data_IF_734349359806
#
_entry.id   IF_734349359806
#
_cell.length_a   1.000
_cell.length_b   1.000
_cell.length_c   1.000
_cell.angle_alpha   90.00
_cell.angle_beta   90.00
_cell.angle_gamma   90.00
#
_symmetry.space_group_name_H-M   'P 1'
#
loop_
_entity.id
_entity.type
_entity.pdbx_description
1 polymer ?
#
# COMPACT_ATOMS: atom_id res chain seq x y z
N UNK A 1 -11.97 -10.67 35.95
CA UNK A 1 -12.32 -9.35 34.76
C UNK A 1 -11.35 -9.66 33.81
N UNK A 2 -11.69 -9.92 32.40
CA UNK A 2 -10.37 -9.39 31.83
C UNK A 2 -10.04 -8.19 31.41
N UNK A 3 -8.57 -7.87 31.40
CA UNK A 3 -8.03 -6.56 31.40
C UNK A 3 -8.51 -5.50 30.44
N UNK A 4 -9.16 -4.51 30.25
CA UNK A 4 -9.53 -3.57 29.46
C UNK A 4 -8.46 -2.96 29.20
N UNK A 5 -8.68 -2.31 27.62
CA UNK A 5 -7.91 -1.81 27.09
C UNK A 5 -8.40 -0.65 25.52
N UNK A 6 -7.94 0.11 25.37
CA UNK A 6 -8.36 1.04 24.17
C UNK A 6 -6.93 1.68 23.53
N UNK A 7 -7.41 1.29 22.39
CA UNK A 7 -6.34 1.33 21.25
C UNK A 7 -6.77 2.95 20.24
N UNK A 8 -5.72 3.59 19.82
CA UNK A 8 -5.68 4.18 18.38
C UNK A 8 -5.44 3.83 17.52
N UNK A 9 -6.08 3.66 15.72
CA UNK A 9 -5.22 3.12 15.18
C UNK A 9 -5.52 4.16 13.79
N UNK A 10 -4.54 4.65 13.51
CA UNK A 10 -4.68 5.43 12.00
C UNK A 10 -4.22 5.02 10.51
N UNK A 11 -5.90 4.65 10.24
CA UNK A 11 -5.40 3.61 8.98
C UNK A 11 -5.52 4.49 7.84
N UNK A 12 -4.42 4.98 6.89
CA UNK A 12 -3.82 6.17 5.81
C UNK A 12 -4.17 4.76 4.83
N UNK A 13 -5.54 5.27 4.06
CA UNK A 13 -5.04 3.80 2.52
C UNK A 13 -4.95 5.04 1.29
N UNK A 14 -4.81 4.52 -0.16
CA UNK A 14 -4.62 5.22 -0.71
C UNK A 14 -5.50 6.14 -1.26
N UNK A 15 -6.92 6.04 -1.01
CA UNK A 15 -8.06 6.46 -1.56
C UNK A 15 -8.90 7.49 -0.04
N UNK A 16 -8.48 6.72 1.48
CA UNK A 16 -9.32 7.58 2.31
C UNK A 16 -8.30 7.32 3.36
N UNK A 17 -8.44 8.16 4.21
CA UNK A 17 -8.13 7.61 5.85
C UNK A 17 -8.86 7.70 6.34
N UNK A 18 -8.56 6.94 7.80
CA UNK A 18 -9.34 6.64 9.04
C UNK A 18 -8.45 6.93 10.63
N UNK A 19 -8.94 7.55 11.34
CA UNK A 19 -8.81 7.36 12.88
C UNK A 19 -10.09 6.54 13.85
N UNK A 20 -9.03 5.49 14.12
CA UNK A 20 -10.44 4.65 14.69
C UNK A 20 -10.10 4.60 16.30
N UNK A 21 -10.83 4.06 17.00
CA UNK A 21 -10.84 3.59 18.30
C UNK A 21 -11.12 2.56 18.83
N UNK A 22 -10.47 1.30 18.96
CA UNK A 22 -10.18 0.17 19.24
C UNK A 22 -10.75 -0.18 21.14
N UNK A 23 -11.96 -0.58 21.41
CA UNK A 23 -12.13 -0.71 22.88
C UNK A 23 -12.09 -2.75 22.96
N UNK A 24 -10.89 -2.68 23.90
CA UNK A 24 -11.14 -4.53 24.68
C UNK A 24 -11.68 -4.91 25.84
N UNK A 25 -12.92 -4.98 25.90
CA UNK A 25 -12.96 -5.35 27.19
C UNK A 25 -12.89 -6.98 28.07
N UNK A 26 -11.74 -7.76 27.13
CA UNK A 26 -11.54 -8.64 27.67
C UNK A 26 -12.01 -9.71 27.17
N UNK A 27 -13.25 -9.29 26.22
CA UNK A 27 -13.64 -10.84 25.43
C UNK A 27 -13.84 -10.28 24.45
N UNK A 28 -14.18 -9.52 24.07
CA UNK A 28 -14.62 -8.57 22.57
C UNK A 28 -13.74 -7.22 22.36
N UNK A 29 -13.81 -7.32 21.13
CA UNK A 29 -13.38 -5.72 20.41
C UNK A 29 -14.11 -5.03 19.90
N UNK A 30 -14.46 -3.76 20.19
CA UNK A 30 -15.44 -2.83 19.78
C UNK A 30 -14.86 -1.96 19.06
N UNK A 31 -14.79 -1.67 17.77
CA UNK A 31 -14.13 -0.60 16.87
C UNK A 31 -15.42 0.81 17.04
N UNK A 32 -14.67 1.95 17.07
CA UNK A 32 -15.48 2.95 16.69
C UNK A 32 -15.05 4.31 15.70
N UNK A 33 -15.07 4.45 14.95
CA UNK A 33 -14.55 5.82 13.98
C UNK A 33 -14.81 7.10 14.11
N UNK A 34 -13.66 7.64 14.45
CA UNK A 34 -13.99 8.86 15.70
C UNK A 34 -13.61 10.17 13.94
N UNK A 35 -12.83 9.53 13.28
CA UNK A 35 -12.49 10.46 11.99
C UNK A 35 -12.29 9.97 10.54
N UNK A 36 -12.73 10.70 9.93
CA UNK A 36 -12.35 10.15 8.23
C UNK A 36 -12.34 11.35 7.10
N UNK A 37 -11.19 11.25 6.34
CA UNK A 37 -10.85 12.21 5.74
C UNK A 37 -10.68 11.53 4.26
N UNK A 38 -10.42 12.33 3.02
CA UNK A 38 -9.88 11.93 1.85
C UNK A 38 -9.03 11.73 1.80
N UNK A 39 -8.42 11.30 1.00
CA UNK A 39 -6.30 10.83 0.51
C UNK A 39 -6.78 10.42 -1.02
N UNK A 40 -5.41 11.03 -1.57
CA UNK A 40 -4.54 11.04 -3.06
C UNK A 40 -4.36 12.08 -3.48
N UNK A 41 -3.63 11.46 -5.04
CA UNK A 41 -2.16 12.46 -5.28
C UNK A 41 -2.66 13.62 -5.41
N UNK A 42 -1.86 14.86 -5.17
CA UNK A 42 -1.83 15.75 -5.74
C UNK A 42 -1.05 16.38 -6.84
N UNK A 43 -1.45 16.71 -7.90
CA UNK A 43 -0.46 16.95 -9.51
C UNK A 43 0.48 18.23 -9.11
N UNK A 44 1.54 18.46 -9.10
CA UNK A 44 2.18 19.71 -9.56
C UNK A 44 2.91 19.56 -10.57
N UNK A 45 3.13 20.04 -11.59
CA UNK A 45 3.46 20.46 -12.94
C UNK A 45 3.70 19.09 -13.28
N UNK A 46 4.66 18.01 -13.67
CA UNK A 46 4.93 16.94 -14.39
C UNK A 46 4.67 15.95 -13.20
N UNK A 47 4.52 15.67 -12.28
CA UNK A 47 4.73 14.94 -10.66
C UNK A 47 3.62 14.89 -9.87
N UNK A 48 3.51 13.48 -9.22
CA UNK A 48 1.92 13.01 -8.77
C UNK A 48 3.14 13.54 -6.96
N UNK A 49 2.29 13.98 -5.79
CA UNK A 49 2.42 14.06 -4.57
C UNK A 49 1.67 13.25 -3.54
N UNK A 50 1.95 13.08 -2.71
CA UNK A 50 1.24 12.78 -1.56
C UNK A 50 1.48 14.14 -0.69
N UNK A 51 0.01 14.57 0.01
CA UNK A 51 0.10 15.39 1.06
C UNK A 51 0.54 15.32 2.27
N UNK A 52 1.62 14.70 2.57
CA UNK A 52 2.18 13.98 3.99
C UNK A 52 1.65 15.15 5.37
N UNK A 53 1.90 16.46 5.06
CA UNK A 53 1.57 17.31 5.94
C UNK A 53 0.05 17.62 5.94
N UNK A 54 -1.08 17.41 5.24
CA UNK A 54 -2.18 16.93 4.88
C UNK A 54 -2.81 16.10 6.11
N UNK A 55 -2.04 14.74 5.53
CA UNK A 55 -1.97 13.57 6.47
C UNK A 55 -1.52 13.58 7.74
N UNK A 56 -0.83 14.12 8.10
CA UNK A 56 -0.13 14.63 9.57
C UNK A 56 -1.14 15.47 10.49
N UNK A 57 -1.70 16.30 9.54
CA UNK A 57 -2.69 16.88 10.32
C UNK A 57 -4.01 16.43 10.66
N UNK A 58 -4.45 15.37 9.79
CA UNK A 58 -5.81 14.85 9.98
C UNK A 58 -5.77 13.94 10.82
N UNK A 59 -4.40 13.02 11.27
CA UNK A 59 -4.15 12.19 12.02
C UNK A 59 -4.32 12.80 13.19
N UNK A 60 -3.42 14.47 13.45
CA UNK A 60 -3.67 14.97 14.53
C UNK A 60 -5.17 15.41 15.29
N UNK A 61 -5.64 15.53 14.31
CA UNK A 61 -7.43 16.13 14.11
C UNK A 61 -8.06 14.84 15.14
N UNK A 62 -8.06 13.76 14.24
CA UNK A 62 -8.41 12.42 14.85
C UNK A 62 -8.11 12.18 16.30
N UNK A 63 -6.84 12.79 16.60
CA UNK A 63 -6.59 12.57 18.15
C UNK A 63 -6.82 13.48 18.77
N UNK A 64 -7.16 14.68 18.69
CA UNK A 64 -7.30 15.57 19.10
C UNK A 64 -9.29 15.54 19.69
N UNK A 65 -9.75 14.46 18.88
CA UNK A 65 -11.13 13.92 18.73
C UNK A 65 -11.60 13.09 19.85
N UNK A 66 -10.36 11.77 19.91
CA UNK A 66 -10.59 11.40 20.86
C UNK A 66 -10.03 11.91 22.34
N UNK A 67 -9.24 13.09 22.63
CA UNK A 67 -8.98 13.82 23.60
C UNK A 67 -9.98 14.43 24.17
N UNK A 68 -10.58 14.85 23.49
CA UNK A 68 -12.18 16.07 23.85
C UNK A 68 -13.08 14.79 24.22
N UNK A 69 -13.60 14.18 23.78
CA UNK A 69 -14.39 12.59 24.30
C UNK A 69 -14.70 11.88 25.12
N UNK A 70 -13.00 11.38 25.31
CA UNK A 70 -12.61 10.37 26.27
C UNK A 70 -11.62 10.79 27.76
N UNK A 71 -11.67 10.24 28.19
CA UNK A 71 -10.47 10.17 29.31
C UNK A 71 -9.97 9.14 30.12
N UNK A 72 -10.34 7.85 28.87
CA UNK A 72 -9.91 6.82 29.46
C UNK A 72 -8.87 6.79 28.98
N UNK A 73 -7.04 6.06 29.75
CA UNK A 73 -6.13 6.02 28.93
C UNK A 73 -5.71 5.51 27.68
N UNK A 74 -5.28 5.67 26.83
CA UNK A 74 -4.67 4.72 26.10
C UNK A 74 -3.38 3.86 25.94
N UNK A 75 -3.73 2.39 25.54
CA UNK A 75 -2.64 1.45 25.30
C UNK A 75 -1.63 1.63 24.79
N UNK A 76 -2.35 2.48 23.19
CA UNK A 76 -1.12 2.32 22.51
C UNK A 76 -1.57 3.23 21.21
N UNK A 77 -1.12 3.48 19.89
CA UNK A 77 -1.44 4.10 19.21
C UNK A 77 -0.44 3.16 17.73
N UNK A 78 -1.15 2.85 17.01
CA UNK A 78 -0.60 2.33 15.66
C UNK A 78 -1.20 3.19 14.37
N UNK A 79 -0.11 3.43 13.36
CA UNK A 79 0.13 3.40 12.04
C UNK A 79 0.04 2.57 11.42
N UNK A 80 -1.04 2.34 10.31
CA UNK A 80 -1.11 1.50 8.54
C UNK A 80 -0.88 2.38 7.65
N UNK A 81 -0.29 2.06 6.28
CA UNK A 81 -0.59 2.77 5.13
C UNK A 81 -0.36 1.95 4.32
N UNK A 82 -1.07 2.43 3.02
CA UNK A 82 -0.41 1.93 1.63
C UNK A 82 0.84 1.64 1.81
N UNK A 83 1.13 0.22 0.55
CA UNK A 83 2.87 0.00 0.23
C UNK A 83 3.64 0.50 -0.15
N UNK A 84 5.14 0.59 -0.73
CA UNK A 84 5.85 0.92 -1.48
C UNK A 84 6.47 2.76 -1.70
N UNK A 85 5.16 3.40 -1.02
CA UNK A 85 5.90 4.89 -1.51
C UNK A 85 7.08 5.12 0.19
N UNK A 86 7.54 6.52 0.26
CA UNK A 86 8.72 6.62 1.25
C UNK A 86 9.12 8.48 0.94
N UNK A 87 9.35 8.99 2.53
CA UNK A 87 10.09 10.00 2.16
C UNK A 87 11.37 10.14 2.24
N UNK A 88 12.30 11.10 1.92
CA UNK A 88 13.49 10.95 2.18
C UNK A 88 13.99 11.76 3.39
N UNK A 89 15.00 11.89 4.54
CA UNK A 89 14.88 12.89 5.34
C UNK A 89 16.84 13.53 5.61
N UNK A 90 16.73 14.33 5.56
CA UNK A 90 18.07 15.38 5.27
C UNK A 90 18.69 14.59 6.86
N UNK A 91 19.98 14.91 7.47
CA UNK A 91 20.82 14.89 8.35
C UNK A 91 20.39 15.59 9.22
N UNK A 92 19.48 16.48 9.49
CA UNK A 92 18.76 17.18 10.93
C UNK A 92 17.73 16.61 10.91
N UNK A 93 16.77 15.71 10.68
CA UNK A 93 15.51 14.87 10.63
C UNK A 93 14.86 15.61 10.07
N UNK A 94 15.13 16.70 8.77
CA UNK A 94 13.82 17.02 7.86
C UNK A 94 13.28 16.83 6.81
N UNK A 95 11.69 16.53 6.22
CA UNK A 95 11.78 15.55 5.14
C UNK A 95 12.33 16.90 4.39
N UNK A 96 13.18 16.42 2.80
CA UNK A 96 13.47 16.64 1.63
C UNK A 96 12.56 17.25 0.85
N UNK A 97 11.27 16.48 0.60
CA UNK A 97 9.89 16.80 0.36
C UNK A 97 8.76 15.94 -0.19
N UNK A 98 7.83 16.37 -0.11
CA UNK A 98 6.47 15.31 -0.30
C UNK A 98 6.85 14.10 -0.83
N UNK A 99 6.23 13.11 -0.37
CA UNK A 99 6.77 11.96 -0.93
C UNK A 99 5.91 11.40 -2.35
N UNK A 100 6.58 11.21 -3.39
CA UNK A 100 6.29 11.02 -4.50
C UNK A 100 5.40 9.93 -4.81
N UNK A 101 4.27 10.09 -5.42
CA UNK A 101 2.95 9.25 -5.55
C UNK A 101 3.70 7.56 -6.49
N UNK A 102 3.32 6.69 -5.72
CA UNK A 102 3.72 5.72 -6.98
C UNK A 102 3.18 5.31 -8.11
N UNK A 103 2.31 5.78 -8.52
CA UNK A 103 1.88 6.08 -9.80
C UNK A 103 2.54 7.10 -11.16
N UNK A 104 3.37 7.92 -9.88
CA UNK A 104 4.30 9.19 -11.12
C UNK A 104 5.01 8.23 -11.73
N UNK A 105 4.69 9.12 -13.47
CA UNK A 105 4.93 8.88 -14.62
C UNK A 105 6.77 8.39 -14.82
N UNK A 106 7.29 9.19 -13.52
CA UNK A 106 8.91 8.85 -13.46
C UNK A 106 9.58 7.62 -13.61
N UNK A 107 8.42 6.16 -13.32
CA UNK A 107 8.86 4.81 -12.90
C UNK A 107 8.81 4.70 -14.98
N UNK A 108 8.18 5.19 -15.47
CA UNK A 108 7.85 4.27 -16.55
C UNK A 108 9.12 4.34 -17.78
N UNK A 109 9.54 2.88 -18.16
CA UNK A 109 10.82 2.30 -18.38
C UNK A 109 11.70 1.91 -17.53
N UNK A 110 11.40 2.35 -16.00
CA UNK A 110 12.62 2.19 -15.32
C UNK A 110 12.95 0.67 -14.52
N UNK A 111 11.60 -0.42 -14.89
CA UNK A 111 11.86 -1.58 -14.86
C UNK A 111 12.98 -2.78 -15.24
N UNK A 112 12.48 -1.79 -16.96
CA UNK A 112 13.42 -2.83 -18.06
C UNK A 112 14.85 -2.01 -17.48
N UNK A 113 15.26 -0.97 -17.57
CA UNK A 113 16.26 0.03 -17.07
C UNK A 113 17.03 -0.74 -15.75
N UNK A 114 16.23 -1.35 -14.79
CA UNK A 114 16.78 -1.75 -13.68
C UNK A 114 17.11 -3.26 -13.99
N UNK A 115 16.65 -3.68 -14.98
CA UNK A 115 16.43 -5.44 -14.99
C UNK A 115 17.91 -5.53 -16.43
N UNK A 116 18.04 -4.67 -16.74
CA UNK A 116 19.40 -4.37 -17.25
C UNK A 116 20.65 -4.48 -17.30
N UNK A 117 20.49 -4.22 -15.80
CA UNK A 117 21.92 -3.54 -14.79
C UNK A 117 21.79 -4.99 -13.88
N UNK A 118 20.68 -5.56 -13.16
CA UNK A 118 20.70 -6.75 -12.67
C UNK A 118 19.48 -7.74 -13.26
N UNK A 119 20.12 -8.97 -13.22
CA UNK A 119 18.86 -9.80 -13.85
C UNK A 119 17.53 -10.63 -13.39
N UNK A 120 16.58 -10.50 -13.70
CA UNK A 120 15.30 -10.12 -13.07
C UNK A 120 15.56 -11.59 -12.07
N UNK A 121 16.19 -13.08 -12.49
CA UNK A 121 15.80 -13.83 -11.86
C UNK A 121 16.92 -13.69 -10.69
N UNK A 122 17.87 -12.80 -10.51
CA UNK A 122 18.54 -12.34 -9.57
C UNK A 122 18.11 -11.72 -8.23
N UNK A 123 17.33 -10.56 -8.64
CA UNK A 123 16.14 -10.08 -8.12
C UNK A 123 15.71 -10.56 -7.09
N UNK A 124 14.68 -11.44 -7.93
CA UNK A 124 13.72 -12.47 -7.08
C UNK A 124 14.09 -13.20 -6.12
N UNK A 125 15.56 -13.72 -6.59
CA UNK A 125 16.13 -15.13 -5.89
C UNK A 125 16.46 -14.22 -4.53
N UNK A 126 16.88 -12.91 -4.17
CA UNK A 126 17.43 -11.99 -3.24
C UNK A 126 15.90 -11.68 -2.40
N UNK A 127 14.78 -10.96 -3.30
CA UNK A 127 13.20 -10.41 -2.34
C UNK A 127 12.84 -11.18 -2.64
N UNK A 128 12.21 -12.12 -3.69
CA UNK A 128 10.98 -13.21 -3.71
C UNK A 128 9.51 -12.65 -3.85
N UNK A 129 10.07 -11.21 -4.64
CA UNK A 129 9.05 -9.63 -4.90
C UNK A 129 8.58 -9.93 -6.44
N UNK A 130 6.91 -9.69 -6.22
CA UNK A 130 6.38 -9.51 -8.01
C UNK A 130 6.98 -8.22 -8.47
N UNK A 131 7.64 -8.23 -9.59
CA UNK A 131 7.34 -7.23 -10.27
C UNK A 131 7.14 -6.35 -10.47
N UNK A 132 6.59 -4.71 -10.07
CA UNK A 132 5.77 -3.88 -10.48
C UNK A 132 6.88 -2.77 -10.75
N UNK A 133 6.43 -1.98 -11.73
CA UNK A 133 7.16 -0.75 -11.79
C UNK A 133 7.27 0.36 -10.33
N UNK A 134 6.42 0.60 -9.71
CA UNK A 134 5.69 1.04 -8.62
C UNK A 134 6.53 0.91 -7.40
N UNK A 135 7.34 -0.42 -7.57
CA UNK A 135 8.13 -1.08 -6.13
C UNK A 135 9.28 0.43 -6.40
N UNK A 136 9.32 0.44 -4.62
CA UNK A 136 10.41 1.32 -3.58
C UNK A 136 11.86 1.32 -4.61
N UNK A 137 12.41 0.13 -5.05
CA UNK A 137 13.34 -0.25 -5.85
C UNK A 137 13.29 0.59 -6.83
N UNK A 138 12.51 0.37 -7.77
CA UNK A 138 12.47 0.75 -8.94
C UNK A 138 12.39 2.93 -9.02
N UNK A 139 11.40 2.90 -7.91
CA UNK A 139 11.26 4.32 -7.59
C UNK A 139 12.70 5.22 -7.32
N UNK A 140 13.33 4.50 -6.71
CA UNK A 140 14.70 5.10 -6.34
C UNK A 140 15.75 4.83 -7.44
N UNK A 141 16.09 3.35 -8.73
CA UNK A 141 15.98 3.54 -9.36
C UNK A 141 15.87 4.88 -10.47
N UNK A 142 14.81 5.56 -10.28
CA UNK A 142 14.31 6.76 -11.35
C UNK A 142 15.23 7.48 -11.17
N UNK A 143 15.10 7.95 -9.67
CA UNK A 143 15.40 8.72 -8.91
C UNK A 143 17.30 8.91 -9.50
N UNK A 144 17.60 7.83 -9.33
CA UNK A 144 19.49 8.12 -9.88
C UNK A 144 19.26 8.01 -11.61
N UNK A 145 18.83 7.16 -12.13
CA UNK A 145 18.60 7.83 -13.51
C UNK A 145 18.37 9.20 -14.10
N UNK A 146 17.69 9.91 -12.93
CA UNK A 146 17.65 11.16 -13.07
C UNK A 146 18.47 11.79 -12.64
N UNK A 147 19.16 11.54 -12.17
CA UNK A 147 20.58 12.64 -11.01
C UNK A 147 19.68 13.12 -10.10
N UNK A 148 18.47 12.67 -9.65
CA UNK A 148 17.62 13.48 -8.34
C UNK A 148 18.49 13.46 -7.28
N UNK A 149 19.37 15.00 -6.99
CA UNK A 149 19.82 15.35 -5.87
C UNK A 149 19.45 15.12 -5.04
N UNK A 150 18.26 14.66 -4.16
CA UNK A 150 17.51 14.32 -2.81
C UNK A 150 18.06 12.88 -2.87
N UNK A 151 18.31 12.04 -3.49
CA UNK A 151 18.89 10.85 -3.34
C UNK A 151 20.13 10.82 -2.36
N UNK A 152 21.31 12.13 -2.52
CA UNK A 152 22.28 12.00 -2.52
C UNK A 152 22.58 12.91 -1.09
N UNK A 153 21.30 13.73 -0.98
CA UNK A 153 21.27 14.62 0.47
C UNK A 153 20.52 13.79 1.81
N UNK A 154 20.02 12.41 0.83
CA UNK A 154 19.29 11.71 2.28
C UNK A 154 20.44 11.19 3.42
N UNK A 155 19.87 11.27 4.13
CA UNK A 155 20.51 10.57 5.32
C UNK A 155 19.56 9.38 6.22
N UNK A 156 18.06 9.51 5.73
CA UNK A 156 16.85 8.43 6.20
C UNK A 156 16.47 8.15 4.99
N UNK A 157 15.81 6.84 4.37
CA UNK A 157 14.49 6.35 3.83
C UNK A 157 13.85 6.53 4.92
N UNK A 158 12.18 6.98 4.91
CA UNK A 158 11.40 6.55 6.00
C UNK A 158 10.14 5.75 4.88
N UNK A 159 9.57 4.80 5.29
CA UNK A 159 8.60 4.11 4.30
C UNK A 159 7.12 5.07 4.81
N UNK A 160 6.06 5.32 4.27
CA UNK A 160 5.30 5.74 4.75
C UNK A 160 4.43 6.19 5.92
N UNK A 161 4.22 4.96 6.67
CA UNK A 161 3.89 4.63 8.12
C UNK A 161 5.31 5.55 8.84
N UNK A 162 6.39 4.47 8.66
CA UNK A 162 7.08 5.01 9.32
C UNK A 162 7.74 6.66 9.45
N UNK A 163 7.22 7.65 8.66
CA UNK A 163 7.21 8.65 8.74
C UNK A 163 6.38 9.05 10.09
N UNK A 164 5.40 8.75 10.20
CA UNK A 164 4.28 9.06 11.03
C UNK A 164 4.68 8.57 12.36
N UNK A 165 5.71 7.15 12.54
CA UNK A 165 6.26 6.44 13.62
C UNK A 165 7.59 7.75 14.21
N UNK A 166 7.96 8.16 13.49
CA UNK A 166 8.98 9.45 13.39
C UNK A 166 8.48 10.49 14.27
N UNK A 167 7.26 11.26 13.38
CA UNK A 167 6.93 12.55 14.17
C UNK A 167 6.44 11.89 15.46
N UNK A 168 5.72 10.88 15.41
CA UNK A 168 5.34 10.73 16.68
C UNK A 168 5.72 10.65 18.11
N UNK A 169 6.99 9.47 17.55
CA UNK A 169 8.24 9.53 18.76
C UNK A 169 9.76 9.98 19.08
N UNK A 170 10.00 10.87 17.42
CA UNK A 170 11.54 10.98 17.42
C UNK A 170 12.22 10.11 16.62
N UNK A 171 12.19 8.75 16.73
CA UNK A 171 12.63 7.43 16.54
C UNK A 171 12.28 6.98 15.08
N UNK A 172 13.92 6.87 14.07
CA UNK A 172 13.53 6.53 12.88
C UNK A 172 13.87 4.96 12.57
N UNK A 173 12.88 4.16 12.34
CA UNK A 173 12.54 2.71 12.52
C UNK A 173 12.16 2.47 10.94
N UNK A 174 11.96 0.74 10.43
CA UNK A 174 11.57 0.15 9.21
C UNK A 174 10.56 -0.35 10.05
N UNK A 175 9.33 -0.52 9.54
CA UNK A 175 8.61 -1.73 9.99
C UNK A 175 8.94 -2.83 9.26
N UNK A 176 9.05 -3.80 9.24
CA UNK A 176 8.64 -5.29 8.43
C UNK A 176 7.90 -5.64 7.48
N UNK A 177 6.52 -5.35 7.80
CA UNK A 177 5.64 -5.78 6.68
C UNK A 177 5.63 -4.64 5.83
N UNK A 178 5.85 -3.13 5.65
CA UNK A 178 6.02 -1.99 4.92
C UNK A 178 7.08 -2.01 4.01
N UNK A 179 8.37 -2.24 5.32
CA UNK A 179 9.59 -2.95 4.40
C UNK A 179 9.64 -3.95 3.22
N UNK A 180 9.26 -4.80 3.63
CA UNK A 180 8.83 -6.15 3.01
C UNK A 180 8.36 -5.54 1.39
N UNK A 181 7.51 -4.85 1.29
CA UNK A 181 6.60 -4.24 -0.10
C UNK A 181 7.78 -3.41 -0.90
N UNK A 182 9.11 -2.88 -0.70
CA UNK A 182 9.84 -2.30 -0.98
C UNK A 182 10.96 -3.04 -2.18
N UNK A 183 10.68 -4.02 -2.33
CA UNK A 183 11.94 -5.14 -3.45
C UNK A 183 13.08 -4.77 -2.89
N UNK A 184 13.46 -4.34 -1.52
CA UNK A 184 15.04 -4.27 -1.36
C UNK A 184 15.17 -4.97 0.12
N UNK A 185 14.24 -5.81 0.83
CA UNK A 185 14.51 -6.39 1.72
C UNK A 185 14.68 -7.97 1.08
N UNK A 186 15.82 -8.89 1.59
CA UNK A 186 16.25 -9.89 1.50
C UNK A 186 14.61 -10.60 2.34
N UNK A 187 14.14 -11.51 1.41
CA UNK A 187 12.87 -12.05 2.22
C UNK A 187 13.45 -13.45 2.98
N UNK A 188 13.73 -14.01 3.18
CA UNK A 188 14.42 -14.96 4.09
C UNK A 188 15.19 -14.51 5.38
N UNK A 189 16.14 -13.24 4.79
CA UNK A 189 17.36 -12.82 5.82
C UNK A 189 16.63 -11.71 7.08
N UNK A 190 15.60 -11.30 6.39
CA UNK A 190 14.79 -10.00 6.73
C UNK A 190 15.50 -8.78 6.91
N UNK A 191 16.54 -8.47 5.91
CA UNK A 191 17.66 -7.69 6.21
C UNK A 191 17.29 -7.19 4.76
N UNK A 192 17.66 -5.60 4.89
CA UNK A 192 18.13 -4.77 3.65
C UNK A 192 19.22 -5.57 2.52
N UNK A 193 18.70 -5.77 1.25
CA UNK A 193 19.51 -6.41 0.23
C UNK A 193 20.73 -5.70 -0.22
N UNK A 194 22.11 -4.64 0.74
CA UNK A 194 22.61 -3.63 0.37
C UNK A 194 23.70 -3.99 -1.16
N UNK A 195 23.86 -5.05 -1.13
CA UNK A 195 25.04 -5.59 -2.38
C UNK A 195 23.84 -5.66 -3.50
N UNK A 196 22.89 -5.91 -3.67
CA UNK A 196 21.77 -5.56 -4.64
C UNK A 196 21.74 -4.22 -4.63
N UNK A 197 21.47 -3.25 -3.79
CA UNK A 197 21.30 -1.59 -3.67
C UNK A 197 22.80 -1.31 -4.38
N UNK A 198 23.36 -1.56 -3.92
CA UNK A 198 25.02 -1.02 -4.19
C UNK A 198 25.16 -1.64 -5.83
N UNK A 199 24.57 -2.48 -6.63
CA UNK A 199 24.39 -2.55 -8.17
C UNK A 199 24.04 -2.03 -8.34
N UNK A 200 22.87 -1.87 -8.43
CA UNK A 200 22.27 -0.27 -8.87
C UNK A 200 22.35 0.66 -8.41
N UNK A 201 23.21 1.42 -8.03
CA UNK A 201 24.39 2.42 -7.71
C UNK A 201 23.46 3.44 -6.72
N UNK A 202 22.38 2.47 -5.80
CA UNK A 202 21.94 3.23 -5.19
C UNK A 202 22.87 3.29 -3.48
N UNK A 203 22.08 4.20 -2.96
CA UNK A 203 22.63 4.66 -1.17
C UNK A 203 22.62 3.01 -0.61
N UNK A 204 23.38 2.70 0.43
CA UNK A 204 23.33 1.05 0.71
C UNK A 204 23.18 1.70 2.40
N UNK A 205 23.05 2.58 2.55
CA UNK A 205 23.15 3.44 3.90
C UNK A 205 22.18 4.20 4.72
N UNK A 206 21.12 3.92 3.90
CA UNK A 206 20.07 5.47 4.28
C UNK A 206 19.14 4.65 5.37
N UNK A 207 18.81 3.34 5.47
CA UNK A 207 17.70 1.94 5.65
C UNK A 207 17.77 1.59 6.73
N UNK A 208 17.00 2.57 7.63
CA UNK A 208 16.83 2.52 9.10
C UNK A 208 16.63 0.73 9.75
N UNK A 209 16.75 0.32 10.57
CA UNK A 209 17.09 -1.13 11.39
C UNK A 209 15.23 -1.31 11.41
N UNK A 210 15.26 -2.38 11.02
CA UNK A 210 13.67 -3.51 10.72
C UNK A 210 13.55 -3.50 12.23
N UNK A 211 12.32 -3.24 12.44
CA UNK A 211 11.73 -4.05 13.86
C UNK A 211 10.41 -4.42 13.16
N UNK A 212 9.61 -5.59 13.75
CA UNK A 212 9.14 -6.65 14.36
C UNK A 212 7.44 -6.03 14.21
N UNK A 213 6.54 -6.42 13.61
CA UNK A 213 4.86 -6.34 14.50
C UNK A 213 4.65 -6.21 15.59
N UNK A 214 4.64 -5.12 15.94
CA UNK A 214 4.16 -5.46 18.10
C UNK A 214 5.41 -4.88 18.56
N UNK A 215 6.32 -4.11 17.79
CA UNK A 215 7.31 -3.90 18.88
C UNK A 215 6.88 -2.09 18.99
N UNK A 216 6.80 -2.07 20.32
CA UNK A 216 6.91 -0.60 21.07
C UNK A 216 7.84 0.68 20.44
N UNK A 217 7.68 1.44 19.63
CA UNK A 217 9.05 2.40 19.03
C UNK A 217 9.63 3.19 20.16
N UNK A 218 8.37 3.78 20.86
CA UNK A 218 8.49 4.97 21.54
C UNK A 218 7.15 5.36 22.47
N UNK A 219 7.46 6.11 23.44
CA UNK A 219 6.36 7.15 23.89
C UNK A 219 5.91 8.54 22.69
N UNK A 220 5.03 8.58 22.80
CA UNK A 220 4.18 9.73 21.93
C UNK A 220 5.63 11.25 22.07
N UNK A 221 5.88 11.94 22.14
CA UNK A 221 6.57 13.30 22.47
C UNK A 221 5.63 14.12 22.98
N UNK A 222 6.30 14.75 23.74
CA UNK A 222 5.28 15.51 24.39
C UNK A 222 4.64 16.72 23.90
N UNK A 223 5.27 16.97 23.15
CA UNK A 223 4.88 18.54 21.94
C UNK A 223 3.76 17.99 21.39
N UNK A 224 3.55 16.47 20.52
CA UNK A 224 2.51 16.33 19.90
C UNK A 224 1.36 15.84 20.97
N UNK A 225 1.88 15.32 21.92
CA UNK A 225 0.46 14.87 23.08
C UNK A 225 -0.49 16.69 23.18
N UNK A 226 0.99 17.47 24.12
CA UNK A 226 -0.14 19.05 24.35
C UNK A 226 -0.63 19.90 23.45
N UNK A 227 -0.56 19.23 21.58
CA UNK A 227 -0.96 20.00 20.41
C UNK A 227 -2.14 19.14 20.60
N UNK A 228 -2.18 17.68 20.84
CA UNK A 228 -3.69 17.14 20.34
C UNK A 228 -4.73 17.30 21.99
N UNK A 229 -4.16 17.60 23.06
CA UNK A 229 -4.86 17.58 24.44
C UNK A 229 -4.40 15.97 25.00
N UNK A 230 -3.24 15.08 24.35
CA UNK A 230 -3.44 14.07 25.51
C UNK A 230 -2.13 14.13 26.50
N UNK A 231 -2.95 13.87 27.85
CA UNK A 231 -1.58 14.69 29.04
C UNK A 231 -1.08 12.64 29.48
N UNK A 232 -1.75 11.82 29.33
CA UNK A 232 -0.75 10.85 29.70
C UNK A 232 0.36 10.30 28.62
N UNK A 233 1.39 9.88 28.81
CA UNK A 233 2.64 8.89 28.08
C UNK A 233 1.53 7.92 27.11
N UNK A 234 1.41 7.93 25.96
CA UNK A 234 0.97 7.19 24.88
C UNK A 234 1.97 6.24 24.42
N UNK A 235 1.95 4.85 24.21
CA UNK A 235 2.91 4.37 23.70
C UNK A 235 2.85 4.25 22.02
N UNK A 236 3.58 4.25 21.38
CA UNK A 236 3.22 4.24 19.51
C UNK A 236 3.94 2.72 19.26
N UNK A 237 3.23 2.12 18.58
CA UNK A 237 3.57 0.62 18.11
C UNK A 237 3.85 0.14 16.20
N UNK A 238 4.89 -0.13 16.49
CA UNK A 238 4.73 -0.58 15.03
C UNK A 238 3.66 -1.58 14.54
N UNK A 239 2.40 -1.43 14.40
CA UNK A 239 1.86 -2.78 13.97
C UNK A 239 2.36 -3.33 12.62
N UNK A 240 1.37 -4.33 11.74
CA UNK A 240 1.34 -4.07 10.47
C UNK A 240 1.04 -3.15 9.84
N UNK A 241 2.79 -2.34 9.55
CA UNK A 241 2.34 -1.02 8.76
C UNK A 241 1.92 -1.12 7.36
N UNK A 242 1.81 -1.97 7.18
CA UNK A 242 1.28 -2.27 5.47
C UNK A 242 -0.18 -2.72 5.58
N UNK A 243 -0.95 -1.83 4.86
CA UNK A 243 -2.42 -2.02 5.58
C UNK A 243 -2.95 -3.10 5.54
N UNK A 244 -2.70 -4.25 4.17
CA UNK A 244 -2.96 -5.28 3.91
C UNK A 244 -2.91 -6.32 5.02
N UNK A 245 -1.01 -5.89 5.51
CA UNK A 245 -0.52 -6.71 6.74
C UNK A 245 -1.56 -6.44 7.67
N UNK A 246 -2.38 -5.75 8.43
CA UNK A 246 -2.94 -5.65 9.36
C UNK A 246 -4.57 -5.91 9.13
N UNK A 247 -4.88 -6.05 7.70
CA UNK A 247 -6.12 -6.21 7.34
C UNK A 247 -6.04 -7.94 7.58
N UNK A 248 -4.79 -8.47 6.81
CA UNK A 248 -4.59 -9.96 7.07
C UNK A 248 -4.56 -10.56 8.69
N UNK A 249 -3.98 -9.94 9.64
CA UNK A 249 -4.03 -10.18 10.91
C UNK A 249 -5.73 -10.05 11.42
N UNK A 250 -5.90 -9.19 10.82
CA UNK A 250 -7.67 -8.73 11.44
C UNK A 250 -8.48 -10.19 11.12
N UNK A 251 -8.27 -11.38 10.44
CA UNK A 251 -9.24 -11.88 9.93
C UNK A 251 -9.55 -12.94 11.13
N UNK A 252 -10.87 -13.07 11.48
CA UNK A 252 -10.76 -14.32 12.43
C UNK A 252 -10.55 -15.78 11.51
N UNK A 253 -9.89 -16.61 12.34
CA UNK A 253 -9.67 -18.19 12.00
C UNK A 253 -9.04 -18.33 10.62
N UNK A 254 -8.10 -17.41 10.27
CA UNK A 254 -6.98 -17.54 9.12
C UNK A 254 -6.43 -18.66 9.09
N UNK A 255 -6.37 -19.57 8.14
CA UNK A 255 -5.52 -21.13 8.69
C UNK A 255 -4.89 -21.16 7.15
N UNK A 256 -3.63 -22.54 7.10
CA UNK A 256 -3.02 -23.01 6.10
C UNK A 256 -4.04 -23.11 5.02
N UNK A 257 -5.29 -23.17 4.85
CA UNK A 257 -6.26 -23.65 3.92
C UNK A 257 -6.91 -22.54 3.25
N UNK A 258 -6.71 -21.02 3.87
CA UNK A 258 -7.40 -19.97 3.97
C UNK A 258 -6.81 -19.45 2.40
N UNK A 259 -7.27 -19.04 1.64
CA UNK A 259 -7.26 -17.85 0.72
C UNK A 259 -8.00 -16.39 1.02
N UNK A 260 -6.92 -15.80 1.20
CA UNK A 260 -7.66 -14.40 1.57
C UNK A 260 -7.70 -13.53 0.24
N UNK A 261 -8.29 -12.24 0.44
CA UNK A 261 -8.95 -11.26 -0.27
C UNK A 261 -8.69 -10.45 0.19
N UNK A 262 -7.93 -8.89 -0.10
CA UNK A 262 -8.08 -7.49 0.20
C UNK A 262 -8.32 -6.62 -0.90
N UNK A 263 -9.44 -7.11 -1.27
CA UNK A 263 -10.39 -6.18 -2.52
C UNK A 263 -10.61 -4.39 -2.18
N UNK A 264 -9.61 -3.68 -2.59
CA UNK A 264 -9.77 -2.18 -2.64
C UNK A 264 -9.39 -1.53 -3.73
N UNK A 265 -8.92 -0.79 -4.44
CA UNK A 265 -8.12 -0.13 -5.63
C UNK A 265 -7.31 -1.19 -5.89
N UNK A 266 -5.96 -1.45 -5.64
CA UNK A 266 -5.78 -2.76 -5.57
C UNK A 266 -6.38 -4.40 -4.74
N UNK A 267 -6.45 -5.29 -5.29
CA UNK A 267 -6.88 -6.68 -4.99
C UNK A 267 -5.38 -7.46 -3.92
N UNK A 268 -5.72 -7.65 -3.42
CA UNK A 268 -3.98 -8.26 -2.68
C UNK A 268 -4.96 -9.67 -2.62
N UNK A 269 -4.40 -10.79 -3.30
CA UNK A 269 -5.21 -11.78 -3.14
C UNK A 269 -3.82 -13.14 -2.80
N UNK A 270 -4.01 -13.94 -1.49
CA UNK A 270 -3.29 -14.85 -1.21
C UNK A 270 -3.21 -15.96 -0.05
N UNK A 271 -2.61 -16.35 0.88
CA UNK A 271 -2.13 -17.08 1.78
C UNK A 271 -1.08 -16.71 2.59
N UNK A 272 -1.16 -17.22 3.80
CA UNK A 272 -0.21 -17.48 4.78
C UNK A 272 0.63 -18.48 5.00
N UNK A 273 1.98 -17.82 4.90
CA UNK A 273 2.65 -19.13 5.08
C UNK A 273 4.48 -19.14 6.08
N UNK A 274 4.81 -20.08 6.99
CA UNK A 274 5.72 -20.16 7.28
C UNK A 274 7.40 -19.24 6.75
N UNK A 275 7.42 -19.78 5.50
CA UNK A 275 8.65 -19.28 5.16
C UNK A 275 8.23 -18.98 3.47
N UNK A 276 9.28 -18.00 2.97
CA UNK A 276 9.19 -17.48 1.40
C UNK A 276 8.84 -18.54 0.53
N UNK A 277 8.42 -18.66 -0.53
CA UNK A 277 8.41 -19.37 -1.89
C UNK A 277 9.04 -18.46 -2.69
N UNK A 278 10.37 -18.69 -3.23
CA UNK A 278 11.20 -18.17 -3.97
C UNK A 278 11.89 -19.49 -4.81
N UNK A 279 10.98 -19.62 -6.16
CA UNK A 279 11.54 -20.75 -6.97
C UNK A 279 11.47 -20.03 -8.78
N UNK A 280 11.46 -21.23 -9.00
CA UNK A 280 11.39 -20.21 -10.80
C UNK A 280 9.83 -20.20 -11.08
N UNK A 281 9.08 -21.59 -10.61
CA UNK A 281 7.41 -21.31 -10.59
C UNK A 281 6.87 -19.72 -10.08
N UNK A 282 6.95 -19.97 -9.05
CA UNK A 282 6.28 -18.27 -7.85
C UNK A 282 6.91 -16.90 -9.06
N UNK A 283 8.48 -16.99 -9.34
CA UNK A 283 9.02 -15.60 -10.38
C UNK A 283 8.25 -16.03 -11.53
N UNK A 284 8.29 -17.21 -12.32
CA UNK A 284 7.15 -17.14 -13.43
C UNK A 284 5.61 -16.13 -13.27
N UNK A 285 4.80 -17.14 -12.49
CA UNK A 285 3.61 -16.46 -12.24
C UNK A 285 3.73 -15.24 -11.46
N UNK A 286 5.06 -14.30 -11.36
CA UNK A 286 5.48 -13.22 -10.56
C UNK A 286 4.65 -13.06 -9.35
N UNK A 287 4.20 -13.85 -8.62
CA UNK A 287 3.97 -13.76 -6.91
C UNK A 287 5.32 -13.06 -6.02
N UNK A 288 4.74 -12.47 -4.73
CA UNK A 288 5.19 -11.89 -3.90
C UNK A 288 5.06 -12.61 -2.76
N UNK A 289 6.30 -12.45 -2.05
CA UNK A 289 6.36 -12.62 -0.46
C UNK A 289 6.91 -11.51 0.65
N UNK A 290 5.69 -10.82 1.24
CA UNK A 290 5.61 -10.10 1.80
C UNK A 290 5.48 -10.44 3.40
N UNK A 291 6.48 -9.55 4.21
CA UNK A 291 5.97 -9.56 5.80
C UNK A 291 4.59 -9.97 6.30
N UNK A 292 3.94 -10.63 7.69
CA UNK A 292 3.28 -10.83 8.51
C UNK A 292 3.51 -10.79 9.42
N UNK A 293 2.03 -10.74 10.30
CA UNK A 293 2.77 -10.96 11.81
C UNK A 293 3.04 -12.24 12.75
N UNK A 294 3.68 -11.95 13.67
CA UNK A 294 4.19 -13.01 14.16
C UNK A 294 5.22 -13.67 13.05
N UNK A 295 5.84 -13.01 12.37
CA UNK A 295 6.68 -14.25 11.52
C UNK A 295 6.50 -14.73 10.14
N UNK A 296 4.89 -14.58 9.96
CA UNK A 296 4.34 -15.61 8.66
C UNK A 296 4.95 -14.50 7.54
N UNK A 297 4.77 -15.36 6.61
CA UNK A 297 4.61 -14.65 5.33
C UNK A 297 3.82 -14.90 4.27
N UNK A 298 3.38 -13.74 3.88
CA UNK A 298 2.12 -13.50 3.13
C UNK A 298 2.63 -13.99 1.76
N UNK A 299 2.06 -14.80 1.01
CA UNK A 299 2.86 -15.74 -0.37
C UNK A 299 1.21 -14.56 -1.13
N UNK A 300 1.29 -13.90 -1.72
CA UNK A 300 0.22 -13.37 -2.85
C UNK A 300 0.13 -12.74 -3.86
N UNK A 301 -0.47 -12.14 -4.43
CA UNK A 301 -0.44 -11.55 -5.88
C UNK A 301 -0.87 -10.16 -5.74
N UNK A 302 -0.68 -9.15 -6.17
CA UNK A 302 -0.93 -8.05 -6.33
C UNK A 302 -1.59 -7.66 -7.76
N UNK A 303 -2.97 -7.42 -7.90
CA UNK A 303 -3.78 -7.43 -8.22
C UNK A 303 -4.15 -6.06 -9.39
N UNK A 304 -4.36 -5.64 -10.30
CA UNK A 304 -4.92 -4.20 -10.55
C UNK A 304 -6.60 -4.23 -10.39
N UNK A 305 -7.07 -3.81 -9.20
CA UNK A 305 -8.34 -4.01 -8.60
C UNK A 305 -9.37 -3.68 -9.40
N UNK A 306 -10.36 -2.56 -7.93
CA UNK A 306 -11.32 -1.99 -8.86
C UNK A 306 -10.60 -0.58 -9.34
N UNK A 307 -9.82 -0.36 -9.50
CA UNK A 307 -8.87 0.47 -10.90
C UNK A 307 -9.49 0.48 -11.56
N UNK A 308 -9.80 -0.10 -12.51
CA UNK A 308 -10.25 0.38 -13.71
C UNK A 308 -11.42 0.59 -13.91
N UNK A 309 -12.79 -0.15 -12.70
CA UNK A 309 -13.89 0.32 -12.47
C UNK A 309 -13.91 1.66 -12.17
N UNK A 310 -13.17 2.21 -10.95
CA UNK A 310 -12.75 3.68 -10.56
C UNK A 310 -12.60 4.68 -10.98
N UNK A 311 -11.32 4.32 -12.59
CA UNK A 311 -11.18 5.01 -13.21
C UNK A 311 -12.02 5.64 -14.36
N UNK A 312 -12.40 4.53 -14.62
CA UNK A 312 -13.76 4.42 -15.37
C UNK A 312 -15.04 5.76 -15.37
N UNK A 313 -14.88 5.18 -13.62
CA UNK A 313 -16.16 6.19 -12.92
C UNK A 313 -15.52 7.45 -13.20
N UNK A 314 -14.28 7.74 -12.21
CA UNK A 314 -13.65 9.33 -12.75
C UNK A 314 -13.75 9.64 -14.01
N UNK A 315 -13.28 9.31 -14.90
CA UNK A 315 -13.56 9.40 -16.46
C UNK A 315 -15.03 10.09 -16.76
N UNK A 316 -16.14 9.29 -16.72
CA UNK A 316 -17.50 9.90 -16.77
C UNK A 316 -17.96 10.73 -15.96
N UNK A 317 -17.60 11.30 -15.24
CA UNK A 317 -17.38 12.13 -13.90
C UNK A 317 -16.95 13.57 -14.68
N UNK A 318 -15.61 13.40 -15.15
CA UNK A 318 -15.27 14.86 -16.16
C UNK A 318 -16.19 15.19 -16.52
N UNK A 319 -16.67 13.64 -17.56
CA UNK A 319 -17.76 14.08 -19.17
C UNK A 319 -18.88 14.67 -18.57
N UNK A 320 -19.18 14.54 -17.32
CA UNK A 320 -20.60 15.70 -16.77
C UNK A 320 -21.59 14.09 -16.48
N UNK A 321 -21.56 12.86 -16.45
CA UNK A 321 -21.83 11.75 -16.01
C UNK A 321 -21.76 11.72 -14.63
N UNK A 322 -22.41 11.85 -13.69
CA UNK A 322 -22.41 11.26 -12.23
C UNK A 322 -23.05 9.93 -12.01
N UNK A 323 -22.05 8.90 -11.64
CA UNK A 323 -22.97 7.51 -11.50
C UNK A 323 -23.03 6.90 -9.68
N UNK A 324 -23.96 6.64 -9.14
CA UNK A 324 -23.57 5.62 -8.12
C UNK A 324 -23.54 5.00 -8.43
N UNK A 325 -22.45 4.11 -7.03
CA UNK A 325 -22.27 2.61 -7.16
C UNK A 325 -23.46 1.91 -7.39
N UNK A 326 -24.51 2.10 -6.79
CA UNK A 326 -25.63 1.06 -7.32
C UNK A 326 -26.13 1.30 -8.56
N UNK A 327 -26.18 2.15 -8.83
CA UNK A 327 -26.55 2.18 -10.64
C UNK A 327 -25.82 1.91 -11.44
N UNK A 328 -24.64 1.75 -11.31
CA UNK A 328 -23.14 0.88 -11.83
C UNK A 328 -23.52 -0.32 -12.12
N UNK A 329 -23.75 -0.64 -10.81
CA UNK A 329 -23.83 -2.29 -10.31
C UNK A 329 -25.22 -2.57 -11.41
N UNK A 330 -26.53 -2.20 -11.28
CA UNK A 330 -27.76 -2.37 -11.89
C UNK A 330 -27.57 -2.53 -13.31
N UNK A 331 -26.66 -1.45 -14.20
CA UNK A 331 -26.36 -1.29 -15.40
C UNK A 331 -25.60 -2.49 -15.68
N UNK A 332 -24.56 -3.23 -14.99
CA UNK A 332 -23.67 -4.39 -15.22
C UNK A 332 -24.70 -5.39 -15.11
N UNK A 333 -25.65 -5.47 -14.49
CA UNK A 333 -26.44 -6.65 -14.00
C UNK A 333 -27.32 -7.05 -15.20
N UNK A 334 -27.92 -5.82 -15.74
CA UNK A 334 -28.70 -5.60 -17.26
C UNK A 334 -28.02 -5.78 -18.14
N UNK A 335 -26.62 -6.25 -18.34
CA UNK A 335 -25.94 -6.19 -19.71
C UNK A 335 -25.60 -7.76 -19.83
N UNK A 336 -25.25 -7.67 -20.99
CA UNK A 336 -24.85 -9.21 -21.40
C UNK A 336 -23.54 -9.74 -20.99
N UNK A 337 -23.67 -11.42 -20.05
CA UNK A 337 -22.65 -11.54 -19.52
C UNK A 337 -20.90 -12.17 -20.52
N UNK A 338 -19.94 -11.74 -19.92
CA UNK A 338 -19.23 -12.62 -20.87
C UNK A 338 -18.70 -11.34 -22.66
N UNK A 339 -19.23 -10.75 -22.39
CA UNK A 339 -19.02 -10.06 -23.45
C UNK A 339 -17.72 -9.61 -24.09
N UNK A 340 -16.36 -8.77 -23.21
CA UNK A 340 -15.53 -8.73 -23.34
C UNK A 340 -14.92 -9.20 -22.04
N UNK A 341 -13.84 -9.51 -21.89
CA UNK A 341 -12.34 -9.74 -20.75
C UNK A 341 -11.25 -8.83 -20.42
N UNK A 342 -10.92 -8.39 -19.90
CA UNK A 342 -9.42 -8.11 -20.09
C UNK A 342 -8.64 -8.04 -19.01
N UNK A 343 -7.19 -8.33 -19.28
CA UNK A 343 -6.26 -8.42 -18.23
C UNK A 343 -6.26 -7.82 -17.12
N UNK A 344 -6.40 -7.54 -16.31
CA UNK A 344 -6.52 -6.16 -15.31
C UNK A 344 -5.50 -5.70 -14.76
N UNK A 345 -4.61 -6.55 -15.36
CA UNK A 345 -2.89 -6.31 -14.69
C UNK A 345 -1.94 -6.23 -16.06
N UNK A 346 -2.40 -6.00 -17.12
CA UNK A 346 -2.12 -5.81 -18.40
C UNK A 346 -1.53 -4.29 -18.43
N UNK A 347 -0.20 -3.28 -18.57
CA UNK A 347 0.70 -1.95 -18.51
C UNK A 347 -0.27 -1.09 -19.11
N UNK A 348 -1.18 -1.86 -20.08
CA UNK A 348 -2.49 -0.59 -20.81
C UNK A 348 -2.73 0.19 -19.12
N UNK A 349 -3.64 -0.69 -18.45
CA UNK A 349 -4.25 -0.08 -17.18
C UNK A 349 -3.42 0.61 -16.36
N UNK A 350 -2.23 0.93 -16.30
CA UNK A 350 -1.68 1.29 -15.32
C UNK A 350 -1.89 2.78 -15.16
N UNK A 351 -1.92 3.36 -15.84
CA UNK A 351 -1.79 5.12 -15.97
C UNK A 351 -2.70 5.79 -17.87
N UNK A 352 -4.18 5.15 -17.67
CA UNK A 352 -4.13 5.56 -19.03
C UNK A 352 -4.92 6.73 -18.84
N UNK A 353 -4.76 7.79 -19.94
CA UNK A 353 -5.29 8.72 -20.11
C UNK A 353 -6.85 8.82 -20.17
N UNK A 354 -7.73 7.67 -20.93
CA UNK A 354 -9.32 7.04 -20.63
C UNK A 354 -9.60 6.01 -20.46
N UNK A 355 -9.55 5.58 -19.45
CA UNK A 355 -9.83 4.10 -18.94
C UNK A 355 -10.83 3.43 -19.64
N UNK A 356 -12.12 4.46 -19.98
CA UNK A 356 -12.61 3.42 -21.31
C UNK A 356 -12.54 3.24 -22.68
N UNK A 357 -11.76 3.99 -22.82
CA UNK A 357 -11.22 3.93 -24.33
C UNK A 357 -10.17 3.14 -24.49
N UNK A 358 -9.20 2.59 -23.75
CA UNK A 358 -8.12 1.81 -23.35
C UNK A 358 -8.99 0.73 -23.06
N UNK A 359 -9.91 0.50 -22.17
CA UNK A 359 -10.61 -1.52 -22.17
C UNK A 359 -10.81 -1.16 -23.61
N UNK A 360 -11.82 -0.53 -24.36
CA UNK A 360 -12.10 -0.78 -25.51
C UNK A 360 -10.67 -0.82 -26.62
N UNK A 361 -10.01 -0.46 -26.41
CA UNK A 361 -8.78 -0.09 -27.28
C UNK A 361 -7.96 -1.85 -26.98
N UNK A 362 -8.32 -2.44 -25.75
CA UNK A 362 -7.61 -3.50 -25.64
C UNK A 362 -8.41 -4.74 -26.27
N UNK A 363 -9.65 -4.69 -26.37
CA UNK A 363 -10.81 -5.62 -26.92
C UNK A 363 -10.14 -5.79 -28.17
N UNK A 364 -10.65 -4.53 -28.90
CA UNK A 364 -10.01 -4.72 -30.21
C UNK A 364 -8.91 -5.36 -30.53
N UNK A 365 -7.31 -4.98 -30.01
CA UNK A 365 -6.57 -5.58 -30.25
C UNK A 365 -6.61 -6.84 -30.09
N UNK A 366 -6.92 -7.41 -28.57
CA UNK A 366 -7.68 -8.57 -29.13
C UNK A 366 -8.65 -9.69 -29.27
N UNK A 367 -9.00 -9.31 -30.65
CA UNK A 367 -10.17 -9.29 -31.29
C UNK A 367 -11.72 -9.63 -30.95
N UNK A 368 -11.50 -9.11 -29.80
CA UNK A 368 -13.00 -8.67 -29.00
C UNK A 368 -14.38 -7.99 -29.61
N UNK A 369 -15.25 -8.15 -29.27
CA UNK A 369 -16.00 -7.20 -29.46
C UNK A 369 -16.23 -5.86 -28.24
N UNK A 370 -15.42 -4.69 -28.56
CA UNK A 370 -15.54 -4.01 -27.49
C UNK A 370 -16.59 -3.73 -26.37
N UNK A 371 -16.87 -3.13 -25.07
CA UNK A 371 -17.88 -2.76 -24.44
C UNK A 371 -18.37 -1.62 -25.13
N UNK A 372 -19.43 -1.36 -24.94
CA UNK A 372 -20.36 -0.04 -25.30
C UNK A 372 -20.89 1.02 -24.69
N UNK A 373 -21.63 0.45 -23.94
CA UNK A 373 -22.40 0.87 -22.64
C UNK A 373 -21.81 1.32 -21.36
N UNK A 374 -21.92 2.18 -20.59
CA UNK A 374 -21.17 1.94 -19.57
C UNK A 374 -21.80 0.77 -18.55
N UNK A 375 -22.83 -0.37 -18.51
CA UNK A 375 -23.25 -1.09 -17.95
C UNK A 375 -22.07 -2.20 -18.62
N UNK A 376 -21.85 -2.56 -20.04
CA UNK A 376 -21.09 -3.52 -20.77
C UNK A 376 -19.39 -2.97 -20.04
N UNK A 377 -19.02 -2.16 -20.07
CA UNK A 377 -17.58 -1.46 -19.37
C UNK A 377 -17.80 -1.98 -17.36
N UNK A 378 -18.77 -1.86 -16.48
CA UNK A 378 -18.40 -2.06 -15.76
C UNK A 378 -18.93 -3.88 -15.54
N UNK A 379 -19.22 -4.22 -16.44
CA UNK A 379 -19.26 -5.91 -15.87
C UNK A 379 -18.13 -6.44 -16.85
N UNK A 380 -17.54 -5.83 -17.88
CA UNK A 380 -16.04 -6.30 -18.15
C UNK A 380 -14.84 -6.09 -17.51
N UNK A 381 -15.53 -5.18 -16.58
CA UNK A 381 -13.89 -4.71 -15.29
C UNK A 381 -14.50 -6.33 -14.06
N UNK A 382 -15.88 -6.02 -13.93
CA UNK A 382 -16.42 -7.22 -12.54
C UNK A 382 -16.28 -8.93 -12.86
N UNK A 383 -16.21 -8.85 -14.28
CA UNK A 383 -15.98 -10.24 -14.61
C UNK A 383 -14.50 -10.61 -15.12
N UNK A 384 -13.61 -9.61 -15.10
CA UNK A 384 -12.38 -9.51 -15.82
C UNK A 384 -11.39 -10.14 -14.30
N UNK A 385 -11.80 -9.15 -13.18
CA UNK A 385 -11.26 -9.65 -11.56
C UNK A 385 -11.75 -10.65 -11.14
N UNK A 386 -13.29 -11.42 -11.42
CA UNK A 386 -13.28 -12.83 -11.03
C UNK A 386 -12.96 -13.39 -11.79
N UNK A 387 -12.46 -13.86 -12.74
CA UNK A 387 -11.62 -14.56 -13.39
C UNK A 387 -10.37 -14.42 -13.25
N UNK A 388 -9.25 -13.31 -12.84
CA UNK A 388 -7.97 -13.26 -12.61
C UNK A 388 -8.37 -13.43 -10.66
N UNK A 389 -9.02 -13.63 -9.64
CA UNK A 389 -9.14 -13.74 -8.71
C UNK A 389 -9.48 -15.79 -8.92
N UNK A 390 -9.64 -16.08 -9.43
CA UNK A 390 -10.11 -17.62 -9.66
C UNK A 390 -8.41 -18.00 -10.39
N UNK A 391 -7.95 -17.53 -11.20
CA UNK A 391 -6.79 -17.69 -11.92
C UNK A 391 -5.45 -17.97 -10.96
N UNK A 392 -5.62 -16.49 -9.95
CA UNK A 392 -4.57 -16.74 -8.51
C UNK A 392 -4.92 -17.84 -7.66
N UNK A 393 -6.37 -18.26 -7.20
CA UNK A 393 -6.43 -19.28 -6.37
C UNK A 393 -6.06 -20.75 -6.87
N UNK A 394 -6.25 -20.86 -8.51
CA UNK A 394 -5.77 -21.94 -8.95
C UNK A 394 -4.09 -22.11 -8.97
N UNK A 395 -3.46 -20.49 -8.93
CA UNK A 395 -1.70 -20.81 -8.80
C UNK A 395 -1.62 -20.67 -7.37
N UNK A 396 -2.07 -20.64 -6.36
CA UNK A 396 -1.47 -20.80 -4.82
C UNK A 396 -1.56 -22.32 -4.47
#
# INVERSE_FOLDING_TARGET
>A
MGATANFLAADLGASNGRVLLGRWNGERFDVEELHRFANGPTTVLDRMYWDVLTLWSELKFGLARYAGQYSAPLSGIGVDTWGVDYGLVDKAGRLLGNPVHYRDARTSGMLEHALAIVPRREIYAATGLQFLQLNTLIQLVSMRAQNDPQLDMAARLLLMPDIFHYWLTGEQIAEYTIASTTQMLRATERTWARDLLARLSLPTDIYPDIVMPGTVVGPMLAAVRAEVGLHEAVPVIAVASHDTGSAVAGIPGLDAQSVYLSSGTWSLMGVEIAQPIINERALELNFTNEGGVGGSIRLLKNITGLWLLQESRRQWEREGNSYSWSALLAAAEASPPFKAIVNPDAPDFFEPSSMVDTIQAYCRRTGQTPPETVGEVVRCCLESLALRYRWVVNAL
#
